data_IF_204520567938
#
_entry.id   IF_204520567938
#
_cell.length_a   1.000
_cell.length_b   1.000
_cell.length_c   1.000
_cell.angle_alpha   90.00
_cell.angle_beta   90.00
_cell.angle_gamma   90.00
#
_symmetry.space_group_name_H-M   'P 1'
#
loop_
_entity.id
_entity.type
_entity.pdbx_description
1 polymer ?
#
# COMPACT_ATOMS: atom_id res chain seq x y z
N UNK A 1 -20.90 -1.18 27.33
CA UNK A 1 -20.09 -2.64 27.86
C UNK A 1 -20.93 -3.96 27.62
N UNK A 2 -20.44 -4.52 26.26
CA UNK A 2 -21.86 -5.49 26.10
C UNK A 2 -21.04 -6.68 27.05
N UNK A 3 -22.59 -7.32 27.81
CA UNK A 3 -22.23 -8.29 28.54
C UNK A 3 -21.43 -9.34 27.92
N UNK A 4 -20.58 -9.55 28.86
CA UNK A 4 -19.70 -11.07 29.37
C UNK A 4 -18.41 -11.34 28.23
N UNK A 5 -18.39 -10.58 27.25
CA UNK A 5 -17.43 -10.84 26.75
C UNK A 5 -15.84 -10.18 27.28
N UNK A 6 -14.67 -11.53 27.08
CA UNK A 6 -13.42 -11.15 27.89
C UNK A 6 -12.78 -10.70 26.87
N UNK A 7 -12.22 -9.34 26.86
CA UNK A 7 -11.45 -8.85 25.80
C UNK A 7 -9.91 -8.96 26.01
N UNK A 8 -9.78 -9.82 27.20
CA UNK A 8 -8.16 -10.48 27.37
C UNK A 8 -8.24 -10.87 28.86
N UNK A 9 -7.23 -12.21 29.08
CA UNK A 9 -7.12 -13.15 29.78
C UNK A 9 -5.50 -13.06 30.20
N UNK A 10 -5.45 -12.83 31.50
CA UNK A 10 -3.68 -12.80 31.38
C UNK A 10 -3.24 -14.22 31.89
N UNK A 11 -3.28 -15.35 31.44
CA UNK A 11 -2.95 -16.77 31.05
C UNK A 11 -3.76 -17.20 32.51
N UNK A 12 -3.39 -18.60 32.52
CA UNK A 12 -3.42 -19.19 34.11
C UNK A 12 -3.16 -18.94 35.40
N UNK A 13 -3.81 -18.54 35.88
CA UNK A 13 -3.02 -18.49 37.66
C UNK A 13 -2.59 -19.29 38.03
N UNK A 14 -1.28 -19.64 38.18
CA UNK A 14 -0.93 -20.82 39.40
C UNK A 14 -0.22 -20.34 40.34
N UNK A 15 -0.71 -21.55 41.50
CA UNK A 15 0.19 -21.22 43.24
C UNK A 15 1.25 -20.33 43.04
N UNK A 16 2.06 -20.90 42.22
CA UNK A 16 3.73 -20.03 41.99
C UNK A 16 3.80 -18.32 42.04
N UNK A 17 2.30 -17.97 41.80
CA UNK A 17 2.52 -16.25 41.62
C UNK A 17 3.19 -15.80 40.13
N UNK A 18 3.26 -16.78 39.16
CA UNK A 18 3.72 -16.57 38.09
C UNK A 18 2.58 -16.78 36.76
N UNK A 19 2.00 -15.28 37.35
CA UNK A 19 1.26 -15.02 36.03
C UNK A 19 1.84 -14.71 34.85
N UNK A 20 1.98 -15.45 33.59
CA UNK A 20 2.62 -15.48 32.60
C UNK A 20 3.05 -14.48 32.04
N UNK A 21 2.17 -13.47 32.13
CA UNK A 21 1.85 -12.33 31.38
C UNK A 21 1.83 -10.85 31.92
N UNK A 22 2.38 -10.76 33.22
CA UNK A 22 2.70 -9.75 33.71
C UNK A 22 3.93 -10.13 34.97
N UNK A 23 4.86 -11.02 34.62
CA UNK A 23 5.81 -11.82 35.15
C UNK A 23 7.25 -11.72 34.84
N UNK A 24 6.97 -11.11 33.94
CA UNK A 24 8.37 -11.08 32.89
C UNK A 24 9.24 -9.85 33.59
N UNK A 25 8.58 -9.34 34.98
CA UNK A 25 9.61 -8.50 35.34
C UNK A 25 9.06 -8.23 37.25
N UNK A 26 9.52 -9.92 37.13
CA UNK A 26 9.94 -10.64 38.93
C UNK A 26 10.79 -9.28 39.86
N UNK A 27 11.58 -9.01 39.01
CA UNK A 27 12.75 -8.51 39.52
C UNK A 27 12.05 -6.85 40.01
N UNK A 28 11.38 -6.35 39.90
CA UNK A 28 10.40 -4.98 40.15
C UNK A 28 9.60 -5.35 41.53
N UNK A 29 8.79 -6.51 41.05
CA UNK A 29 7.34 -6.49 41.37
C UNK A 29 7.43 -7.88 42.14
N UNK A 30 6.75 -7.47 43.41
CA UNK A 30 6.26 -8.90 44.20
C UNK A 30 4.67 -8.75 44.24
N UNK A 31 4.23 -9.62 42.91
CA UNK A 31 2.59 -10.11 42.63
C UNK A 31 1.95 -11.11 44.28
N UNK A 32 0.97 -10.67 45.22
CA UNK A 32 0.10 -12.08 45.68
C UNK A 32 -1.02 -11.81 45.68
N UNK A 33 -1.20 -12.97 44.94
CA UNK A 33 -2.62 -13.59 45.07
C UNK A 33 -3.25 -13.86 46.20
N UNK A 34 -4.86 -12.84 46.29
CA UNK A 34 -5.33 -13.16 47.37
C UNK A 34 -6.41 -13.87 47.44
N UNK A 35 -6.62 -15.54 47.69
CA UNK A 35 -8.27 -15.76 47.91
C UNK A 35 -8.99 -15.43 49.00
N UNK A 36 -10.05 -14.68 48.84
CA UNK A 36 -10.86 -14.89 50.22
C UNK A 36 -12.32 -15.61 49.33
N UNK A 37 -13.27 -16.01 50.72
CA UNK A 37 -14.48 -16.80 50.63
C UNK A 37 -15.84 -16.50 49.36
N UNK A 38 -15.53 -14.54 49.44
CA UNK A 38 -15.88 -14.15 48.44
C UNK A 38 -15.39 -13.29 47.05
N UNK A 39 -14.30 -13.28 47.32
CA UNK A 39 -13.60 -11.88 46.66
C UNK A 39 -11.82 -12.40 46.28
N UNK A 40 -11.71 -12.73 44.88
CA UNK A 40 -10.19 -12.55 44.70
C UNK A 40 -9.85 -11.72 44.08
N UNK A 41 -8.81 -11.16 44.78
CA UNK A 41 -7.65 -9.75 43.79
C UNK A 41 -6.13 -10.17 44.25
N UNK A 42 -5.51 -9.57 43.07
CA UNK A 42 -4.48 -9.53 42.48
C UNK A 42 -3.89 -7.92 43.83
N UNK A 43 -2.66 -8.09 44.51
CA UNK A 43 -2.02 -7.16 45.42
C UNK A 43 -0.48 -7.00 44.58
N UNK A 44 0.36 -5.89 44.66
CA UNK A 44 1.97 -6.26 44.66
C UNK A 44 1.86 -4.79 44.98
N UNK A 45 3.45 -5.15 45.30
CA UNK A 45 4.50 -3.97 46.04
C UNK A 45 5.82 -3.87 44.81
N UNK A 46 6.39 -2.62 45.25
CA UNK A 46 7.93 -2.80 44.52
C UNK A 46 8.77 -2.86 45.30
N UNK A 47 9.94 -3.68 44.96
CA UNK A 47 10.96 -4.03 45.71
C UNK A 47 12.05 -2.74 46.01
N UNK A 48 11.63 -1.44 44.93
CA UNK A 48 12.40 -0.44 45.18
C UNK A 48 11.58 0.85 45.60
N UNK A 49 12.01 1.40 46.94
CA UNK A 49 10.88 2.48 47.65
C UNK A 49 11.56 3.68 46.66
N UNK A 50 12.30 3.92 45.55
CA UNK A 50 12.82 5.07 45.14
C UNK A 50 11.67 5.28 43.79
N UNK A 51 11.26 4.33 43.45
CA UNK A 51 9.98 4.18 42.22
C UNK A 51 9.17 4.03 42.47
N UNK A 52 8.14 5.15 42.06
CA UNK A 52 6.90 5.40 41.94
C UNK A 52 6.02 4.75 40.84
N UNK A 53 4.90 3.78 40.87
CA UNK A 53 4.27 2.83 40.01
C UNK A 53 3.05 2.98 39.76
N UNK A 54 2.42 2.77 38.44
CA UNK A 54 0.93 2.39 38.47
C UNK A 54 0.41 1.46 37.47
N UNK A 55 -0.66 1.08 37.55
CA UNK A 55 -1.25 0.28 36.21
C UNK A 55 -2.44 1.33 36.13
N UNK A 56 -2.74 1.03 34.92
CA UNK A 56 -4.20 1.47 34.16
C UNK A 56 -4.62 1.22 33.17
N UNK A 57 -6.43 0.98 33.07
CA UNK A 57 -6.71 0.00 32.06
C UNK A 57 -7.12 2.30 30.85
N UNK A 58 -6.79 1.61 29.28
CA UNK A 58 -6.48 3.20 29.01
C UNK A 58 -7.82 2.97 28.04
N UNK A 59 -7.68 4.29 27.44
CA UNK A 59 -9.23 3.94 26.44
C UNK A 59 -9.56 3.36 25.06
N UNK A 60 -8.13 2.65 24.63
CA UNK A 60 -7.75 1.41 23.87
C UNK A 60 -8.22 0.06 24.20
N UNK A 61 -8.26 0.17 26.16
CA UNK A 61 -8.51 -1.56 26.36
C UNK A 61 -7.68 -2.20 26.65
N UNK A 62 -6.59 -1.48 26.70
CA UNK A 62 -5.27 -1.97 27.30
C UNK A 62 -4.98 -1.75 28.32
N UNK A 63 -4.49 -2.47 29.12
CA UNK A 63 -3.60 -2.68 30.78
C UNK A 63 -2.12 -2.38 30.78
N UNK A 64 -2.03 -0.96 31.05
CA UNK A 64 -0.48 -0.22 31.27
C UNK A 64 -0.32 0.13 32.55
N UNK A 65 1.17 -0.32 32.26
CA UNK A 65 1.83 -0.21 33.79
C UNK A 65 2.72 0.74 33.36
N UNK A 66 2.95 2.28 34.20
CA UNK A 66 3.42 3.15 33.99
C UNK A 66 4.54 3.36 35.31
N UNK A 67 5.73 3.71 35.16
CA UNK A 67 6.64 4.16 36.21
C UNK A 67 7.01 5.91 36.28
N UNK A 68 7.05 6.11 36.93
CA UNK A 68 7.40 7.43 37.51
C UNK A 68 9.41 8.06 37.33
N UNK A 69 9.61 8.16 36.17
CA UNK A 69 10.98 8.58 35.71
C UNK A 69 11.06 9.93 35.30
N UNK A 70 12.32 10.45 35.78
CA UNK A 70 12.73 11.90 35.39
C UNK A 70 11.46 12.64 35.49
N UNK A 71 10.35 12.85 36.05
CA UNK A 71 9.50 13.89 36.51
C UNK A 71 8.32 13.57 35.76
N UNK A 72 8.31 12.17 34.92
CA UNK A 72 7.09 12.10 34.04
C UNK A 72 7.03 10.68 34.52
N UNK A 73 5.55 10.52 33.70
CA UNK A 73 5.13 8.88 33.70
C UNK A 73 4.85 8.34 32.72
N UNK A 74 6.86 6.92 32.73
CA UNK A 74 7.12 6.48 31.59
C UNK A 74 6.33 5.49 31.13
N UNK A 75 5.56 5.03 30.07
CA UNK A 75 5.28 3.69 30.35
C UNK A 75 6.33 2.53 29.84
N UNK A 76 5.46 1.55 30.92
CA UNK A 76 7.04 0.28 30.72
C UNK A 76 6.33 -1.02 30.31
N UNK A 77 5.20 -0.79 30.52
CA UNK A 77 4.69 -2.17 29.98
C UNK A 77 3.24 -1.74 29.47
N UNK A 78 2.18 -2.66 28.62
CA UNK A 78 1.08 -2.93 28.30
C UNK A 78 0.88 -4.18 27.71
N UNK A 79 -0.24 -4.59 28.39
CA UNK A 79 -1.08 -6.22 27.76
C UNK A 79 -2.68 -5.52 27.39
N UNK A 80 -2.68 -6.21 26.17
CA UNK A 80 -1.64 -7.28 25.27
C UNK A 80 -0.99 -6.10 24.64
N UNK A 81 0.28 -6.48 24.30
CA UNK A 81 1.21 -5.64 23.88
C UNK A 81 1.22 -5.24 22.38
N UNK A 82 0.31 -5.70 21.85
CA UNK A 82 -0.26 -5.12 20.36
C UNK A 82 -1.66 -4.47 20.58
N UNK A 83 -1.83 -3.61 19.64
CA UNK A 83 -3.03 -3.03 19.74
C UNK A 83 -3.63 -3.46 18.47
N UNK A 84 -3.60 -4.29 17.90
CA UNK A 84 -4.70 -5.34 17.46
C UNK A 84 -5.29 -6.81 18.21
N UNK A 85 -3.97 -6.99 18.97
CA UNK A 85 -4.90 -7.93 19.82
C UNK A 85 -5.73 -7.73 21.00
N UNK A 86 -5.86 -6.68 21.05
CA UNK A 86 -7.16 -5.61 22.01
C UNK A 86 -8.65 -6.14 21.36
N UNK A 87 -9.45 -6.88 22.05
CA UNK A 87 -10.57 -7.07 21.44
C UNK A 87 -11.65 -5.94 20.95
N UNK A 88 -11.74 -6.04 19.66
CA UNK A 88 -12.77 -5.00 18.62
C UNK A 88 -11.84 -3.78 19.02
N UNK A 89 -10.76 -3.62 18.63
CA UNK A 89 -9.86 -2.52 18.49
C UNK A 89 -10.55 -1.79 17.22
N UNK A 90 -10.28 -2.46 16.49
CA UNK A 90 -11.16 -1.80 15.07
C UNK A 90 -12.07 -2.16 14.35
N UNK A 91 -13.55 -2.09 15.51
CA UNK A 91 -15.04 -2.07 16.15
C UNK A 91 -15.28 -3.34 14.71
N UNK A 92 -16.38 -3.46 14.25
CA UNK A 92 -16.95 -4.64 13.69
C UNK A 92 -16.43 -4.39 11.95
N UNK A 93 -15.70 -5.34 11.49
CA UNK A 93 -16.28 -5.43 9.85
C UNK A 93 -15.33 -4.44 9.50
N UNK A 94 -14.21 -4.54 10.38
CA UNK A 94 -12.66 -4.18 10.05
C UNK A 94 -11.40 -4.98 10.10
N UNK A 95 -10.54 -4.53 9.78
CA UNK A 95 -8.93 -5.48 9.80
C UNK A 95 -8.16 -4.53 10.67
N UNK A 96 -7.27 -5.51 11.10
CA UNK A 96 -6.29 -4.70 11.90
C UNK A 96 -5.09 -5.67 11.13
N UNK A 97 -3.98 -4.25 11.19
CA UNK A 97 -2.83 -4.55 10.83
C UNK A 97 -1.56 -3.87 11.81
N UNK A 98 -0.76 -4.56 12.43
CA UNK A 98 0.23 -3.88 12.98
C UNK A 98 2.04 -3.50 12.24
N UNK A 99 1.47 -3.59 10.68
CA UNK A 99 2.89 -3.34 10.71
C UNK A 99 2.82 -2.05 9.69
N UNK A 100 2.06 -1.52 9.89
CA UNK A 100 1.57 -0.05 9.00
C UNK A 100 0.69 0.84 9.51
N UNK A 101 0.74 2.09 10.16
CA UNK A 101 -0.32 3.14 10.02
C UNK A 101 -0.96 3.45 9.13
N UNK A 102 -2.37 3.77 8.68
CA UNK A 102 -3.26 3.39 10.31
C UNK A 102 -3.29 1.89 10.62
N UNK A 103 -3.27 2.06 11.71
CA UNK A 103 -3.80 -0.17 12.15
C UNK A 103 -4.51 -0.89 11.49
N UNK A 104 -5.90 0.47 11.54
CA UNK A 104 -7.19 -0.14 11.01
C UNK A 104 -7.79 0.01 9.78
N UNK A 105 -8.31 -1.14 9.10
CA UNK A 105 -8.91 -0.25 7.75
C UNK A 105 -10.35 -1.21 7.81
N UNK A 106 -11.01 -0.82 6.72
CA UNK A 106 -12.31 -1.51 6.24
C UNK A 106 -12.47 -2.54 5.49
N UNK A 107 -13.01 -3.67 5.84
CA UNK A 107 -12.77 -4.34 5.07
C UNK A 107 -13.26 -4.20 3.62
N UNK A 108 -12.86 -4.58 2.35
CA UNK A 108 -13.11 -4.77 1.39
C UNK A 108 -14.77 -4.56 1.23
N UNK A 109 -15.39 -3.94 0.47
CA UNK A 109 -17.03 -3.40 0.04
C UNK A 109 -17.32 -2.80 1.55
N UNK A 110 -16.65 -2.42 2.51
CA UNK A 110 -17.22 -1.52 3.50
C UNK A 110 -16.51 -0.58 3.67
N UNK A 111 -17.12 0.44 4.47
CA UNK A 111 -17.07 1.94 4.70
C UNK A 111 -16.93 2.01 6.21
N UNK A 112 -16.67 3.14 6.85
CA UNK A 112 -16.58 3.38 8.11
C UNK A 112 -17.83 3.99 8.15
N UNK A 113 -18.64 3.53 9.67
CA UNK A 113 -19.55 4.01 9.87
C UNK A 113 -19.83 5.81 10.54
N UNK A 114 -18.42 6.22 10.90
CA UNK A 114 -18.77 6.93 11.23
C UNK A 114 -17.50 7.57 10.79
N UNK A 115 -17.17 8.25 9.69
CA UNK A 115 -16.00 9.13 8.93
C UNK A 115 -15.43 9.94 9.77
N UNK A 116 -15.97 10.97 10.29
CA UNK A 116 -15.20 11.98 11.43
C UNK A 116 -14.66 10.63 12.63
N UNK A 117 -14.95 9.82 13.48
CA UNK A 117 -14.91 9.13 14.70
C UNK A 117 -13.24 8.98 13.66
N UNK A 118 -13.58 7.85 12.51
CA UNK A 118 -12.11 6.89 11.66
C UNK A 118 -10.92 7.89 11.47
N UNK A 119 -11.56 9.33 11.18
CA UNK A 119 -10.18 10.49 10.66
C UNK A 119 -9.34 10.55 12.18
N UNK A 120 -10.61 10.52 13.24
CA UNK A 120 -9.57 11.15 14.46
C UNK A 120 -9.06 9.85 15.27
N UNK A 121 -9.06 8.47 14.61
CA UNK A 121 -8.55 7.50 15.03
C UNK A 121 -9.81 7.03 16.41
N UNK A 122 -10.46 6.63 16.25
CA UNK A 122 -12.15 6.12 16.65
C UNK A 122 -12.40 5.41 15.94
N UNK A 123 -12.26 4.21 15.96
CA UNK A 123 -12.37 3.30 15.28
C UNK A 123 -13.86 2.37 15.78
N UNK A 124 -14.08 2.48 16.77
CA UNK A 124 -14.75 1.66 17.81
C UNK A 124 -16.33 1.52 16.96
N UNK A 125 -16.17 2.60 16.68
CA UNK A 125 -17.81 1.74 15.57
C UNK A 125 -17.98 1.13 14.42
N UNK A 126 -16.43 0.56 14.09
CA UNK A 126 -16.50 0.30 12.94
C UNK A 126 -17.03 0.29 11.71
N UNK A 127 -16.92 -0.68 10.52
CA UNK A 127 -17.44 -0.35 9.23
C UNK A 127 -18.98 -0.55 9.09
N UNK A 128 -19.73 -0.36 8.09
CA UNK A 128 -21.13 -1.03 7.70
C UNK A 128 -20.48 -1.34 5.69
N UNK A 129 -21.84 -2.41 5.76
CA UNK A 129 -21.12 -2.64 4.29
C UNK A 129 -21.58 -1.12 3.11
N UNK A 130 -20.84 -1.30 1.69
CA UNK A 130 -21.45 0.04 1.18
C UNK A 130 -22.97 -0.75 0.33
N UNK A 131 -22.90 -1.74 -0.12
CA UNK A 131 -23.94 -2.23 -0.84
C UNK A 131 -24.52 -3.64 -0.29
N UNK A 132 -25.74 -3.74 -0.12
CA UNK A 132 -26.23 -4.98 0.37
C UNK A 132 -26.18 -5.99 -0.16
N UNK A 133 -26.04 -7.49 0.44
CA UNK A 133 -25.94 -8.38 -0.19
C UNK A 133 -27.75 -8.90 -1.22
N UNK A 134 -27.94 -9.45 -1.52
CA UNK A 134 -28.91 -9.92 -2.57
C UNK A 134 -29.13 -11.39 -2.25
N UNK A 135 -29.73 -11.28 -1.16
CA UNK A 135 -30.02 -12.46 -0.48
C UNK A 135 -31.66 -12.78 -1.37
N UNK A 136 -32.22 -13.52 -2.03
CA UNK A 136 -33.20 -14.00 -1.96
C UNK A 136 -34.05 -14.57 -3.77
N UNK A 137 -34.68 -15.45 -3.71
CA UNK A 137 -34.90 -16.10 -5.00
C UNK A 137 -35.85 -15.09 -5.84
N UNK A 138 -35.09 -13.88 -5.92
CA UNK A 138 -35.94 -12.67 -7.18
C UNK A 138 -35.38 -12.94 -8.55
N UNK A 139 -36.23 -14.02 -9.25
CA UNK A 139 -35.77 -15.16 -10.32
C UNK A 139 -35.89 -14.03 -11.64
N UNK A 140 -35.97 -12.91 -11.31
CA UNK A 140 -36.07 -11.86 -12.27
C UNK A 140 -35.21 -10.65 -12.38
N UNK A 141 -34.00 -11.28 -12.00
CA UNK A 141 -32.58 -9.91 -12.09
C UNK A 141 -31.76 -10.90 -12.58
N UNK A 142 -31.50 -10.82 -14.00
CA UNK A 142 -30.18 -11.43 -14.35
C UNK A 142 -28.65 -10.37 -14.40
N UNK A 143 -28.71 -10.57 -12.45
CA UNK A 143 -27.99 -9.20 -11.96
C UNK A 143 -26.59 -10.85 -11.16
N UNK A 144 -25.46 -10.56 -11.88
CA UNK A 144 -24.57 -11.60 -10.79
C UNK A 144 -24.88 -11.38 -9.72
N UNK A 145 -24.65 -12.59 -9.07
CA UNK A 145 -24.79 -12.59 -7.71
C UNK A 145 -23.93 -12.63 -6.66
N UNK A 146 -24.27 -12.68 -5.25
CA UNK A 146 -23.24 -12.37 -4.73
C UNK A 146 -22.01 -13.35 -4.41
N UNK A 147 -20.85 -12.86 -4.05
CA UNK A 147 -19.44 -13.96 -3.99
C UNK A 147 -18.80 -13.80 -2.84
N UNK A 148 -17.56 -14.50 -3.24
CA UNK A 148 -16.83 -14.47 -2.27
C UNK A 148 -15.16 -13.55 -2.79
N UNK A 149 -14.36 -12.71 -2.04
CA UNK A 149 -13.47 -12.52 -1.85
C UNK A 149 -12.30 -12.97 -1.08
N UNK A 150 -11.14 -13.78 -1.29
CA UNK A 150 -9.94 -14.31 -0.70
C UNK A 150 -9.37 -13.17 0.09
N UNK A 151 -9.34 -13.55 1.39
CA UNK A 151 -8.19 -12.33 1.94
C UNK A 151 -7.18 -13.62 2.86
N UNK A 152 -6.25 -13.64 2.13
CA UNK A 152 -5.30 -14.35 2.75
C UNK A 152 -4.03 -13.96 3.73
N UNK A 153 -3.45 -14.72 4.05
CA UNK A 153 -2.83 -14.59 5.91
C UNK A 153 -3.32 -14.02 6.54
N UNK A 154 -4.62 -13.65 7.44
CA UNK A 154 -5.07 -13.46 7.88
C UNK A 154 -5.55 -14.30 9.17
N UNK A 155 -5.53 -13.42 10.62
CA UNK A 155 -6.32 -14.40 12.08
C UNK A 155 -7.45 -14.37 11.38
N UNK A 156 -8.50 -15.22 12.17
CA UNK A 156 -9.44 -15.31 11.85
C UNK A 156 -10.76 -14.52 12.77
N UNK A 157 -11.45 -14.07 12.43
CA UNK A 157 -12.45 -13.56 13.49
C UNK A 157 -12.85 -14.16 14.65
N UNK A 158 -13.46 -13.65 15.51
CA UNK A 158 -14.19 -14.57 16.81
C UNK A 158 -15.78 -14.85 16.06
N UNK A 159 -15.87 -15.72 16.97
CA UNK A 159 -17.51 -16.46 17.02
C UNK A 159 -17.48 -16.82 15.62
N UNK A 160 -17.09 -18.15 15.55
CA UNK A 160 -17.21 -18.95 14.15
C UNK A 160 -18.13 -20.13 14.50
N UNK A 161 -19.38 -20.24 13.59
CA UNK A 161 -19.76 -22.15 13.45
C UNK A 161 -19.37 -22.47 12.38
N UNK A 162 -18.49 -23.69 12.72
CA UNK A 162 -18.32 -24.74 12.48
C UNK A 162 -19.64 -25.63 12.03
N UNK A 163 -18.97 -25.88 10.22
CA UNK A 163 -19.92 -26.94 10.14
C UNK A 163 -19.18 -28.29 9.60
N UNK A 164 -20.05 -29.74 9.66
CA UNK A 164 -19.21 -30.64 9.30
C UNK A 164 -19.99 -30.78 7.66
N UNK A 165 -18.56 -30.33 7.01
CA UNK A 165 -18.93 -30.71 5.19
C UNK A 165 -17.54 -31.26 4.41
N UNK A 166 -17.77 -32.19 3.27
CA UNK A 166 -16.68 -32.48 2.72
C UNK A 166 -15.84 -32.06 1.72
N UNK A 167 -16.20 -30.54 1.46
CA UNK A 167 -15.21 -30.14 0.42
C UNK A 167 -15.35 -28.35 0.59
N UNK A 168 -14.33 -27.41 0.41
CA UNK A 168 -14.41 -26.03 0.36
C UNK A 168 -15.98 -25.63 -0.68
N UNK A 169 -16.35 -26.38 -1.66
CA UNK A 169 -17.13 -25.95 -2.58
C UNK A 169 -18.77 -26.32 -1.60
N UNK A 170 -19.11 -27.16 -1.06
CA UNK A 170 -19.81 -27.20 0.14
C UNK A 170 -20.29 -26.50 1.19
N UNK A 171 -18.36 -26.00 2.07
CA UNK A 171 -18.77 -24.85 2.89
C UNK A 171 -19.26 -23.51 1.99
N UNK A 172 -18.81 -23.71 0.88
CA UNK A 172 -19.06 -21.76 0.41
C UNK A 172 -20.16 -21.94 -0.31
N UNK A 173 -20.92 -22.91 -0.64
CA UNK A 173 -22.09 -22.82 -0.96
C UNK A 173 -23.80 -22.76 0.28
N UNK A 174 -22.73 -23.72 1.31
CA UNK A 174 -23.87 -23.07 2.88
C UNK A 174 -23.60 -21.64 3.24
N UNK A 175 -22.67 -21.11 3.04
CA UNK A 175 -22.46 -19.35 2.85
C UNK A 175 -23.21 -18.95 2.40
N UNK A 176 -23.01 -19.37 0.97
CA UNK A 176 -23.75 -18.11 -0.13
C UNK A 176 -25.28 -18.33 0.04
N UNK A 177 -25.89 -19.61 0.33
CA UNK A 177 -27.29 -19.79 0.64
C UNK A 177 -27.76 -19.38 1.85
N UNK A 178 -27.04 -19.00 2.92
CA UNK A 178 -27.26 -18.04 3.92
C UNK A 178 -27.05 -16.57 4.05
N UNK A 179 -28.34 -16.02 4.07
CA UNK A 179 -28.01 -14.89 4.05
C UNK A 179 -27.38 -13.80 4.94
N UNK A 180 -27.36 -14.23 6.29
CA UNK A 180 -26.62 -13.88 7.58
C UNK A 180 -25.81 -14.00 7.59
N UNK A 181 -24.93 -15.20 6.70
CA UNK A 181 -23.61 -15.16 6.70
C UNK A 181 -22.61 -14.47 5.55
N UNK A 182 -21.44 -14.15 6.32
CA UNK A 182 -20.80 -12.73 6.08
C UNK A 182 -19.57 -13.00 5.48
N UNK A 183 -19.20 -14.28 5.83
CA UNK A 183 -17.53 -14.96 5.37
C UNK A 183 -17.87 -16.62 5.74
N UNK A 184 -16.53 -17.30 5.07
CA UNK A 184 -16.06 -18.46 5.61
C UNK A 184 -14.73 -18.79 5.50
N UNK A 185 -14.17 -19.57 6.31
CA UNK A 185 -13.37 -20.06 5.85
C UNK A 185 -13.02 -21.64 6.10
N UNK A 186 -12.41 -21.97 5.29
CA UNK A 186 -12.13 -23.89 5.28
C UNK A 186 -10.63 -24.18 5.55
N UNK A 187 -10.57 -25.03 6.48
CA UNK A 187 -9.09 -25.38 7.21
C UNK A 187 -9.28 -26.85 7.57
N UNK A 188 -8.02 -27.87 7.13
CA UNK A 188 -8.13 -29.05 7.87
C UNK A 188 -9.19 -29.99 7.69
N UNK A 189 -10.32 -29.67 6.40
CA UNK A 189 -11.45 -30.43 6.53
C UNK A 189 -12.56 -29.94 7.08
N UNK A 190 -12.06 -28.59 7.90
CA UNK A 190 -13.34 -27.94 8.65
C UNK A 190 -13.76 -26.87 7.87
N UNK A 191 -15.03 -26.48 8.07
CA UNK A 191 -15.55 -25.38 7.60
C UNK A 191 -16.15 -24.61 8.45
N UNK A 192 -15.93 -23.14 8.74
CA UNK A 192 -15.82 -22.24 9.62
C UNK A 192 -16.98 -21.53 8.63
N UNK A 193 -17.80 -20.88 9.30
CA UNK A 193 -18.85 -19.90 8.95
C UNK A 193 -19.04 -18.77 9.95
N UNK A 194 -19.08 -17.12 9.34
CA UNK A 194 -19.64 -16.25 9.95
C UNK A 194 -21.00 -15.63 9.97
N UNK A 195 -21.75 -15.27 10.99
CA UNK A 195 -22.92 -15.27 10.90
C UNK A 195 -23.37 -13.68 11.26
N UNK A 196 -22.45 -13.49 11.94
CA UNK A 196 -22.40 -12.10 12.88
C UNK A 196 -21.45 -11.23 12.36
N UNK A 197 -21.29 -9.75 12.77
CA UNK A 197 -20.00 -9.09 12.51
C UNK A 197 -18.70 -9.46 12.65
N UNK A 198 -17.60 -9.14 11.58
CA UNK A 198 -16.46 -9.60 12.03
C UNK A 198 -15.68 -8.75 12.55
N UNK A 199 -15.15 -9.80 13.74
CA UNK A 199 -14.52 -8.46 15.16
C UNK A 199 -13.09 -9.59 15.31
N UNK A 200 -12.19 -8.82 15.33
CA UNK A 200 -10.71 -9.09 15.33
C UNK A 200 -10.19 -9.72 14.31
N UNK A 201 -10.61 -9.52 13.39
CA UNK A 201 -9.68 -9.83 11.77
C UNK A 201 -8.37 -9.07 11.92
N UNK A 202 -7.67 -9.65 11.63
CA UNK A 202 -5.78 -9.13 11.57
C UNK A 202 -5.60 -9.37 10.30
N UNK A 203 -4.84 -8.67 9.20
CA UNK A 203 -3.95 -8.79 8.50
C UNK A 203 -2.51 -9.15 8.99
N UNK A 204 -2.12 -10.11 8.80
CA UNK A 204 -0.55 -10.50 9.28
C UNK A 204 0.44 -9.86 8.21
N UNK A 205 1.71 -9.58 8.62
CA UNK A 205 2.78 -9.49 7.79
C UNK A 205 2.98 -10.66 6.54
N UNK A 206 3.64 -10.34 5.28
CA UNK A 206 4.01 -10.99 4.35
C UNK A 206 4.52 -12.65 4.98
N UNK A 207 5.92 -11.90 5.45
CA UNK A 207 6.41 -13.15 6.28
C UNK A 207 5.93 -14.12 7.06
N UNK A 208 4.83 -13.82 7.68
CA UNK A 208 4.06 -13.89 8.91
C UNK A 208 3.44 -15.60 7.99
N UNK A 209 4.00 -16.81 8.22
CA UNK A 209 2.98 -17.96 7.55
C UNK A 209 2.01 -18.92 8.36
N UNK A 210 1.89 -18.06 9.77
CA UNK A 210 1.00 -18.68 10.78
C UNK A 210 -0.86 -18.35 10.35
N UNK A 211 -0.86 -16.90 9.12
CA UNK A 211 -2.27 -16.89 8.60
C UNK A 211 -3.12 -17.67 8.17
N UNK A 212 -4.17 -17.52 7.66
CA UNK A 212 -5.36 -18.42 6.95
C UNK A 212 -5.73 -17.43 5.99
N UNK A 213 -6.22 -18.50 5.01
CA UNK A 213 -7.58 -17.87 4.22
C UNK A 213 -9.29 -17.33 4.54
N UNK A 214 -9.37 -16.80 4.55
CA UNK A 214 -10.96 -16.57 4.83
C UNK A 214 -11.26 -15.69 3.73
N UNK A 215 -12.51 -16.17 3.29
CA UNK A 215 -13.78 -15.33 2.14
C UNK A 215 -14.79 -14.99 2.74
N UNK A 216 -14.43 -13.43 2.03
CA UNK A 216 -15.20 -12.16 2.66
C UNK A 216 -16.58 -12.63 1.56
N UNK A 217 -17.37 -12.22 1.77
CA UNK A 217 -19.09 -12.39 0.91
C UNK A 217 -19.57 -10.84 0.85
N UNK A 218 -19.76 -10.93 -0.23
CA UNK A 218 -19.49 -9.09 -0.84
C UNK A 218 -20.46 -9.12 -1.97
N UNK A 219 -21.19 -8.32 -2.52
CA UNK A 219 -21.91 -7.98 -3.74
C UNK A 219 -21.18 -8.04 -4.42
N UNK A 220 -22.12 -8.32 -5.78
CA UNK A 220 -21.25 -8.51 -7.20
C UNK A 220 -20.75 -6.89 -7.21
N UNK A 221 -21.39 -6.08 -7.56
CA UNK A 221 -21.14 -4.80 -7.80
C UNK A 221 -19.79 -4.62 -6.85
N UNK A 222 -19.55 -4.67 -5.67
CA UNK A 222 -18.29 -4.10 -5.08
C UNK A 222 -17.05 -5.53 -5.82
N UNK A 223 -17.39 -7.01 -6.21
CA UNK A 223 -16.28 -7.28 -6.57
C UNK A 223 -15.99 -7.04 -8.24
N UNK A 224 -16.54 -6.64 -9.02
CA UNK A 224 -16.86 -5.79 -10.39
C UNK A 224 -15.81 -4.78 -10.26
N UNK A 225 -16.36 -4.02 -9.39
CA UNK A 225 -15.53 -2.62 -9.38
C UNK A 225 -14.20 -2.88 -8.84
N UNK A 226 -13.40 -3.89 -7.98
CA UNK A 226 -12.08 -4.59 -7.64
C UNK A 226 -11.71 -5.05 -9.38
N UNK A 227 -11.97 -5.90 -10.31
CA UNK A 227 -11.77 -6.31 -10.98
C UNK A 227 -11.15 -5.05 -12.45
N UNK A 228 -12.14 -4.50 -12.35
CA UNK A 228 -12.11 -3.05 -13.03
C UNK A 228 -10.97 -2.55 -12.99
N UNK A 229 -10.62 -1.69 -11.26
CA UNK A 229 -9.76 -0.96 -10.66
C UNK A 229 -8.01 -1.85 -10.81
N UNK A 230 -8.24 -3.12 -11.13
CA UNK A 230 -7.04 -4.01 -11.27
C UNK A 230 -6.46 -3.96 -12.57
N UNK A 231 -7.20 -3.97 -13.37
CA UNK A 231 -6.71 -4.06 -15.01
C UNK A 231 -6.14 -2.36 -14.98
N UNK A 232 -7.26 -1.56 -14.76
CA UNK A 232 -6.98 -0.01 -15.13
C UNK A 232 -4.81 0.21 -14.68
N UNK A 233 -5.08 -0.57 -13.08
CA UNK A 233 -3.37 -0.38 -13.16
C UNK A 233 -2.38 -0.79 -13.56
N UNK A 234 -3.30 -2.45 -14.55
CA UNK A 234 -1.83 -3.27 -15.05
C UNK A 234 -1.79 -2.23 -16.34
N UNK A 235 -2.86 -1.67 -16.80
CA UNK A 235 -2.84 -0.81 -18.08
C UNK A 235 -2.25 0.54 -18.03
N UNK A 236 -2.30 0.81 -16.92
CA UNK A 236 -0.89 2.39 -16.55
C UNK A 236 0.12 1.95 -16.55
N UNK A 237 0.60 1.04 -16.02
CA UNK A 237 2.17 0.72 -15.48
C UNK A 237 2.73 0.06 -17.15
N UNK A 238 1.91 -0.38 -18.07
CA UNK A 238 2.18 -0.89 -19.42
C UNK A 238 2.67 0.54 -19.95
N UNK A 239 1.48 1.06 -19.74
CA UNK A 239 1.24 2.36 -20.80
C UNK A 239 2.43 3.05 -20.25
N UNK A 240 2.99 3.08 -18.94
CA UNK A 240 4.28 4.37 -18.36
C UNK A 240 5.42 3.10 -19.39
N UNK A 241 5.41 2.00 -19.35
CA UNK A 241 6.57 1.15 -19.39
C UNK A 241 6.75 1.71 -20.69
N UNK A 242 6.00 1.55 -21.50
CA UNK A 242 6.29 1.50 -22.85
C UNK A 242 6.61 2.87 -23.64
N UNK A 243 5.86 4.06 -22.76
CA UNK A 243 6.32 5.07 -22.95
C UNK A 243 7.86 5.51 -22.70
N UNK A 244 8.68 5.00 -21.35
CA UNK A 244 9.60 5.25 -21.00
C UNK A 244 10.80 4.49 -22.42
N UNK A 245 10.52 3.73 -22.76
CA UNK A 245 11.51 2.73 -23.16
C UNK A 245 11.27 3.33 -24.76
N UNK A 246 10.28 3.97 -25.34
CA UNK A 246 10.57 4.37 -26.34
C UNK A 246 10.83 6.08 -26.50
N UNK A 247 10.77 6.85 -25.19
CA UNK A 247 11.72 8.03 -24.79
C UNK A 247 13.11 7.54 -24.82
N UNK A 248 13.17 6.65 -24.12
CA UNK A 248 15.13 6.15 -24.18
C UNK A 248 15.27 5.73 -25.42
N UNK A 249 15.07 5.13 -26.29
CA UNK A 249 15.29 4.58 -27.68
C UNK A 249 15.52 5.72 -28.74
N UNK A 250 14.37 6.69 -28.42
CA UNK A 250 14.74 7.75 -29.45
C UNK A 250 16.08 8.74 -29.02
N UNK A 251 16.10 8.45 -27.95
CA UNK A 251 16.96 9.50 -27.16
C UNK A 251 18.66 9.21 -27.58
N UNK A 252 18.66 7.30 -27.38
CA UNK A 252 19.93 7.13 -28.38
C UNK A 252 20.07 7.05 -29.54
N UNK A 253 18.71 7.03 -30.65
CA UNK A 253 19.42 7.18 -31.69
C UNK A 253 19.81 8.78 -31.91
N UNK A 254 19.41 9.52 -31.53
CA UNK A 254 19.22 10.97 -31.55
C UNK A 254 21.27 10.95 -31.30
N UNK A 255 21.58 10.45 -30.32
CA UNK A 255 23.09 10.50 -29.63
C UNK A 255 24.07 9.44 -30.81
N UNK A 256 23.54 8.93 -30.98
CA UNK A 256 24.09 8.03 -32.24
C UNK A 256 24.56 9.02 -33.35
N UNK A 257 23.33 9.63 -34.03
CA UNK A 257 23.02 10.27 -35.39
C UNK A 257 24.38 11.67 -35.00
N UNK A 258 24.18 11.94 -33.68
CA UNK A 258 25.71 12.91 -33.27
C UNK A 258 26.56 12.62 -33.04
N UNK A 259 26.87 11.26 -32.34
CA UNK A 259 28.18 11.15 -32.68
C UNK A 259 28.70 10.42 -34.07
N UNK A 260 28.41 9.67 -34.81
CA UNK A 260 27.76 9.65 -36.48
C UNK A 260 28.76 10.70 -37.57
N UNK A 261 27.74 12.21 -36.81
CA UNK A 261 27.93 13.38 -37.86
C UNK A 261 29.41 13.94 -37.36
N UNK A 262 29.53 14.06 -35.52
CA UNK A 262 31.03 14.70 -35.82
C UNK A 262 31.90 13.87 -35.46
N UNK A 263 32.36 12.47 -35.78
CA UNK A 263 32.98 11.32 -36.14
C UNK A 263 33.59 11.58 -37.90
N UNK A 264 32.96 12.92 -38.51
CA UNK A 264 32.39 12.71 -40.46
C UNK A 264 32.12 11.45 -41.00
N UNK A 265 31.90 10.70 -40.51
CA UNK A 265 31.63 9.47 -41.08
C UNK A 265 29.29 9.41 -40.95
N UNK A 266 29.12 10.56 -41.59
CA UNK A 266 27.62 10.38 -41.75
C UNK A 266 26.42 9.30 -42.52
N UNK A 267 27.58 8.36 -43.76
CA UNK A 267 27.12 7.79 -44.51
C UNK A 267 27.14 6.45 -43.50
N UNK A 268 27.71 6.07 -42.26
CA UNK A 268 27.43 4.75 -41.84
C UNK A 268 25.93 4.55 -41.18
N UNK A 269 25.18 5.95 -41.01
CA UNK A 269 24.15 5.61 -40.73
C UNK A 269 23.31 5.13 -41.82
N UNK A 270 23.68 4.87 -43.03
CA UNK A 270 22.18 4.58 -44.09
C UNK A 270 22.78 3.12 -44.26
N UNK A 271 21.96 2.14 -44.77
CA UNK A 271 22.37 0.85 -44.81
C UNK A 271 22.76 0.53 -45.93
N UNK A 272 23.93 -0.25 -46.41
CA UNK A 272 24.58 -0.48 -47.99
C UNK A 272 24.18 -0.57 -49.02
N UNK A 273 22.80 -0.50 -49.17
CA UNK A 273 21.74 -0.77 -50.11
C UNK A 273 21.32 0.63 -50.74
N UNK A 274 21.78 1.65 -50.09
CA UNK A 274 21.33 3.09 -50.52
C UNK A 274 22.52 3.95 -51.22
N UNK A 275 23.67 3.47 -51.61
CA UNK A 275 24.85 3.96 -51.75
C UNK A 275 25.32 4.59 -53.49
N UNK A 276 24.04 5.34 -53.96
CA UNK A 276 23.69 5.66 -55.40
C UNK A 276 24.34 6.93 -55.08
N UNK A 277 25.11 8.03 -55.66
CA UNK A 277 25.74 9.09 -55.21
C UNK A 277 24.62 10.81 -54.89
N UNK A 278 23.88 10.29 -55.79
CA UNK A 278 22.37 11.04 -55.96
C UNK A 278 22.14 11.51 -54.47
N UNK A 279 21.84 9.95 -54.02
CA UNK A 279 20.86 10.06 -52.87
C UNK A 279 22.13 10.55 -51.61
N UNK A 280 22.74 10.09 -51.74
CA UNK A 280 24.19 10.70 -50.34
C UNK A 280 24.05 12.53 -50.16
N UNK A 281 23.82 12.67 -50.99
CA UNK A 281 24.00 14.82 -50.84
C UNK A 281 23.01 14.60 -49.98
N UNK A 282 21.51 14.38 -50.45
CA UNK A 282 20.33 14.93 -50.02
C UNK A 282 19.58 14.06 -48.84
N UNK A 283 20.57 12.91 -48.20
CA UNK A 283 20.36 12.18 -47.00
C UNK A 283 21.45 12.88 -46.03
N UNK A 284 22.34 13.25 -46.28
CA UNK A 284 23.42 14.10 -45.48
C UNK A 284 22.63 15.55 -45.14
N UNK A 285 21.77 15.80 -46.13
CA UNK A 285 21.06 17.20 -45.87
C UNK A 285 19.93 16.77 -45.03
N UNK A 286 19.43 15.88 -45.21
CA UNK A 286 18.19 15.60 -44.01
C UNK A 286 18.66 15.18 -42.59
N UNK A 287 19.92 14.44 -42.61
CA UNK A 287 20.62 14.07 -41.56
C UNK A 287 20.85 15.40 -40.86
N UNK A 288 21.15 16.71 -41.16
CA UNK A 288 21.80 17.87 -41.02
C UNK A 288 20.36 18.48 -40.47
N UNK A 289 19.59 18.84 -41.22
CA UNK A 289 17.92 19.21 -40.58
C UNK A 289 17.44 18.72 -39.67
N UNK A 290 17.61 17.40 -39.40
CA UNK A 290 17.32 16.47 -37.73
C UNK A 290 17.66 16.88 -36.85
N UNK A 291 19.31 17.00 -37.03
CA UNK A 291 20.40 17.25 -36.11
C UNK A 291 19.83 19.30 -35.52
N UNK A 292 18.95 19.80 -36.23
CA UNK A 292 19.41 21.10 -36.45
C UNK A 292 17.75 20.81 -35.40
N UNK A 293 16.94 20.54 -35.60
CA UNK A 293 15.77 20.38 -34.70
C UNK A 293 15.93 19.90 -33.31
N UNK A 294 16.83 19.55 -33.01
CA UNK A 294 16.75 18.69 -31.64
C UNK A 294 18.21 19.25 -31.18
N UNK A 295 18.26 20.17 -31.34
CA UNK A 295 19.69 21.13 -30.85
C UNK A 295 19.15 21.53 -29.33
N UNK A 296 20.21 21.30 -27.94
CA UNK A 296 19.98 21.61 -27.15
C UNK A 296 19.04 22.66 -26.68
N UNK A 297 19.05 24.12 -27.62
CA UNK A 297 19.03 25.49 -26.82
C UNK A 297 17.59 25.66 -27.97
N UNK A 298 16.64 26.03 -27.36
CA UNK A 298 15.00 26.07 -28.63
C UNK A 298 15.64 27.10 -28.97
N UNK A 299 15.99 28.06 -28.99
CA UNK A 299 16.03 29.84 -29.90
C UNK A 299 17.28 29.39 -30.99
N UNK A 300 18.09 28.05 -30.75
CA UNK A 300 18.75 27.69 -32.38
C UNK A 300 17.92 26.40 -33.07
N UNK A 301 16.92 25.81 -32.39
CA UNK A 301 15.76 25.25 -33.59
C UNK A 301 14.96 25.75 -34.73
N UNK A 302 15.35 25.43 -35.48
CA UNK A 302 14.48 26.17 -36.26
C UNK A 302 12.71 26.10 -36.49
N UNK A 303 12.31 27.35 -36.91
CA UNK A 303 10.68 26.91 -36.34
C UNK A 303 10.06 26.13 -37.65
N UNK A 304 9.29 25.35 -37.69
CA UNK A 304 8.36 24.76 -38.49
C UNK A 304 8.95 24.92 -39.71
N UNK A 305 8.44 26.27 -40.15
CA UNK A 305 8.29 27.47 -41.71
C UNK A 305 9.52 27.19 -42.48
N UNK A 306 11.30 27.23 -40.98
CA UNK A 306 12.21 27.52 -41.45
C UNK A 306 12.48 25.86 -42.44
N UNK A 307 12.36 24.72 -41.92
CA UNK A 307 12.13 23.28 -41.89
C UNK A 307 11.59 23.07 -42.82
N UNK A 308 10.36 23.37 -43.43
CA UNK A 308 9.74 23.23 -44.58
C UNK A 308 10.06 24.03 -45.76
N UNK A 309 11.13 25.25 -45.64
CA UNK A 309 12.18 25.42 -46.85
C UNK A 309 13.15 25.29 -46.92
N UNK A 310 13.53 24.69 -45.59
CA UNK A 310 14.71 24.15 -45.90
C UNK A 310 14.41 22.79 -46.78
N UNK A 311 13.45 22.22 -46.23
CA UNK A 311 13.24 20.90 -47.07
C UNK A 311 12.82 21.07 -48.38
N UNK A 312 12.16 21.62 -49.04
CA UNK A 312 11.76 22.73 -50.32
C UNK A 312 12.70 23.46 -51.08
N UNK A 313 14.11 23.84 -50.19
CA UNK A 313 14.98 24.17 -51.20
C UNK A 313 16.09 23.56 -51.34
N UNK A 314 16.82 23.07 -52.22
CA UNK A 314 18.05 22.14 -52.25
C UNK A 314 19.19 23.03 -52.10
N UNK A 315 19.07 24.09 -53.07
CA UNK A 315 19.89 25.32 -52.97
C UNK A 315 20.49 26.20 -51.38
N UNK A 316 19.48 25.93 -50.62
CA UNK A 316 19.85 27.08 -49.59
C UNK A 316 21.58 26.23 -48.88
N UNK A 317 22.06 26.79 -48.25
CA UNK A 317 22.86 27.08 -47.23
C UNK A 317 22.72 26.38 -46.34
N UNK A 318 22.22 25.37 -45.27
CA UNK A 318 22.12 24.92 -44.54
C UNK A 318 23.47 25.02 -42.79
N UNK A 319 23.00 25.68 -41.80
CA UNK A 319 23.79 25.90 -40.78
C UNK A 319 24.18 25.00 -40.27
N UNK A 320 25.87 24.86 -39.74
CA UNK A 320 25.90 23.48 -38.90
C UNK A 320 25.64 23.41 -37.67
N UNK A 321 24.83 22.14 -37.70
CA UNK A 321 24.38 21.53 -36.30
C UNK A 321 24.96 22.27 -34.89
N UNK A 322 24.60 22.44 -33.86
CA UNK A 322 25.23 22.19 -32.59
C UNK A 322 24.63 21.41 -31.67
N UNK A 323 25.25 21.13 -30.72
CA UNK A 323 25.19 19.80 -29.58
C UNK A 323 23.60 19.65 -29.10
N UNK A 324 23.14 18.30 -29.36
CA UNK A 324 21.22 17.96 -29.45
C UNK A 324 21.14 18.25 -27.99
N UNK A 325 20.26 17.81 -27.70
CA UNK A 325 20.10 18.11 -25.96
C UNK A 325 20.40 16.24 -25.85
N UNK A 326 20.33 15.75 -24.24
CA UNK A 326 21.05 14.92 -24.19
C UNK A 326 22.15 14.14 -24.52
N UNK A 327 23.07 15.11 -25.04
CA UNK A 327 24.49 14.45 -25.56
C UNK A 327 25.53 14.42 -23.92
N UNK A 328 24.64 15.09 -23.12
CA UNK A 328 25.98 14.73 -21.68
C UNK A 328 25.71 13.45 -20.73
N UNK A 329 24.95 12.68 -21.37
CA UNK A 329 24.44 10.96 -20.59
C UNK A 329 25.97 10.85 -20.19
N UNK A 330 26.98 10.93 -20.84
CA UNK A 330 28.07 9.94 -20.58
C UNK A 330 28.79 10.39 -19.67
N UNK A 331 28.60 11.36 -18.88
CA UNK A 331 29.81 12.85 -18.32
C UNK A 331 29.59 12.27 -16.71
N UNK A 332 28.38 11.35 -16.40
CA UNK A 332 28.30 11.10 -15.03
C UNK A 332 28.72 9.53 -14.42
N UNK A 333 29.32 8.57 -15.54
CA UNK A 333 30.06 7.71 -14.94
C UNK A 333 31.62 7.73 -15.25
N UNK A 334 32.29 8.71 -14.11
CA UNK A 334 33.29 8.77 -13.88
C UNK A 334 33.96 8.84 -12.45
N UNK A 335 34.20 7.44 -11.55
CA UNK A 335 34.23 7.51 -10.16
C UNK A 335 35.60 8.31 -9.53
N UNK A 336 36.12 9.50 -10.26
CA UNK A 336 37.50 9.61 -9.71
C UNK A 336 37.72 11.31 -10.36
N UNK A 337 36.66 12.26 -9.03
CA UNK A 337 36.86 13.56 -9.31
C UNK A 337 36.11 13.91 -8.04
N UNK A 338 36.72 14.50 -7.27
CA UNK A 338 36.48 15.19 -5.86
C UNK A 338 35.71 16.09 -5.58
N UNK A 339 34.58 16.00 -4.67
CA UNK A 339 33.52 17.10 -4.68
C UNK A 339 34.33 18.22 -5.03
N UNK A 340 33.67 19.07 -6.31
CA UNK A 340 33.49 20.62 -6.01
C UNK A 340 32.12 21.38 -6.13
N UNK A 341 31.51 22.32 -5.34
CA UNK A 341 30.51 23.17 -4.85
C UNK A 341 29.02 22.94 -5.91
N UNK A 342 28.37 22.36 -5.14
CA UNK A 342 26.76 22.04 -6.09
C UNK A 342 26.43 23.58 -6.62
N UNK A 343 26.60 23.93 -7.79
CA UNK A 343 25.51 25.05 -8.24
C UNK A 343 24.09 24.49 -8.47
N UNK A 344 23.57 25.39 -7.48
CA UNK A 344 22.11 24.94 -7.49
C UNK A 344 21.21 25.28 -8.79
N UNK A 345 20.94 23.93 -9.01
CA UNK A 345 20.14 24.38 -10.48
C UNK A 345 18.64 24.62 -10.07
N UNK A 346 18.29 25.57 -10.68
CA UNK A 346 16.76 26.82 -10.04
C UNK A 346 15.77 25.03 -10.52
N UNK A 347 14.97 25.20 -9.34
CA UNK A 347 14.29 24.62 -9.22
C UNK A 347 12.56 25.26 -9.91
N UNK A 348 11.84 24.61 -10.69
CA UNK A 348 10.84 25.86 -10.89
C UNK A 348 10.01 26.07 -9.74
N UNK A 349 9.71 27.36 -9.19
CA UNK A 349 8.68 27.39 -8.11
C UNK A 349 7.84 27.51 -9.31
N UNK A 350 6.65 26.84 -8.58
CA UNK A 350 5.25 26.47 -9.04
C UNK A 350 4.48 27.72 -8.02
N UNK A 351 4.25 29.12 -8.45
CA UNK A 351 3.79 30.15 -7.92
C UNK A 351 2.07 30.19 -7.90
N UNK A 352 1.97 29.23 -6.67
CA UNK A 352 0.56 29.54 -6.46
C UNK A 352 -0.16 30.73 -6.28
N UNK A 353 -1.11 31.18 -7.32
CA UNK A 353 -1.56 32.41 -7.06
C UNK A 353 -3.04 32.16 -6.16
N UNK A 354 -3.04 32.73 -5.04
CA UNK A 354 -4.22 32.28 -4.32
C UNK A 354 -5.42 33.56 -5.00
N UNK A 355 -6.59 32.87 -5.32
CA UNK A 355 -7.31 33.71 -5.95
C UNK A 355 -8.54 34.11 -4.70
N UNK A 356 -8.17 35.32 -4.27
CA UNK A 356 -9.56 35.82 -3.39
C UNK A 356 -10.56 36.23 -4.03
N UNK A 357 -11.57 35.17 -3.96
CA UNK A 357 -13.61 35.39 -4.11
C UNK A 357 -13.63 36.65 -3.69
N UNK A 358 -14.37 37.54 -4.07
CA UNK A 358 -14.91 38.61 -3.86
C UNK A 358 -16.27 38.41 -3.72
#
# INVERSE_FOLDING_TARGET
MSSGEIYWKAGPWTDDANVSDFTTESFLYNFTIVSELNMNYLTYYIYRKDIISRFAIDVTGQFKQFLWLENEWTLFNSQPRQLCDVYAYCGANASCTNVSLPYCSCLPGFQPISLEGWNKGDYSRGCSRKTDLQCGNDTNIKAAGDGFLKLSNVVLPKKQLTLEVQSIGECRSSCLSNCSCTGFSYIDQNCSIWTTALINLQQLPADDISGRDFFLKLAAADLETRKGTGNKRKRSIIISATISVTIFTSALLIWQAWDLWTSSWPLELMESVIQDSSFTTAAIRYINIALLCVQERAEDRPTMSDVVSMLSNELTVLPSPMKPAFSNVRSMVNPNSSPSKPEICSANELTLSVLNAR
#
